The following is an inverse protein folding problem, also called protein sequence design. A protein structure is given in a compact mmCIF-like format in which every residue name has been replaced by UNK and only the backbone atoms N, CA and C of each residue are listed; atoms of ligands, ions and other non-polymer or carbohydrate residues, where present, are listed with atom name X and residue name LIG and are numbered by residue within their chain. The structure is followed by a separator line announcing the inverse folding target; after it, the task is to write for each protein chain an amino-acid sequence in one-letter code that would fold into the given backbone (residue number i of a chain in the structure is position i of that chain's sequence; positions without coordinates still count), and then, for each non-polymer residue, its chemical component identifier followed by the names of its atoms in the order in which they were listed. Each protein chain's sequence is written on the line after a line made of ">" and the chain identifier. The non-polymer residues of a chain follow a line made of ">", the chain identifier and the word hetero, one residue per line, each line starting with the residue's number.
data_IF_020982490765
#
_entry.id   IF_020982490765
#
_cell.length_a   1.000
_cell.length_b   1.000
_cell.length_c   1.000
_cell.angle_alpha   90.00
_cell.angle_beta   90.00
_cell.angle_gamma   90.00
#
_symmetry.space_group_name_H-M   'P 1'
#
loop_
_entity.id
_entity.type
_entity.pdbx_description
1 polymer ?
#
# COMPACT_ATOMS: atom_id res chain seq x y z
N UNK A 1 -13.41 -21.15 0.78
CA UNK A 1 -12.38 -20.38 1.19
C UNK A 1 -13.15 -19.74 2.37
N UNK A 2 -13.07 -19.89 4.18
CA UNK A 2 -13.87 -19.46 5.26
C UNK A 2 -13.16 -18.10 5.50
N UNK A 3 -13.08 -17.16 5.64
CA UNK A 3 -12.73 -16.35 6.63
C UNK A 3 -12.98 -15.00 7.07
N UNK A 4 -12.36 -14.23 8.28
CA UNK A 4 -12.79 -13.75 8.69
C UNK A 4 -12.84 -12.13 8.62
N UNK A 5 -13.96 -10.94 8.54
CA UNK A 5 -14.07 -10.07 8.08
C UNK A 5 -12.95 -9.05 9.01
N UNK A 6 -12.29 -9.63 9.31
CA UNK A 6 -11.02 -8.39 10.45
C UNK A 6 -10.32 -7.86 8.83
N UNK A 7 -9.72 -6.54 9.04
CA UNK A 7 -8.40 -5.82 8.60
C UNK A 7 -8.29 -6.49 7.01
N UNK A 8 -7.40 -6.26 6.32
CA UNK A 8 -7.15 -6.36 4.61
C UNK A 8 -7.85 -7.97 3.96
N UNK A 9 -8.35 -8.31 4.98
CA UNK A 9 -9.26 -9.94 4.61
C UNK A 9 -10.20 -9.38 3.46
N UNK A 10 -11.21 -8.75 4.41
CA UNK A 10 -12.53 -8.29 3.54
C UNK A 10 -12.34 -7.59 2.51
N UNK A 11 -11.09 -6.88 1.80
CA UNK A 11 -10.50 -6.40 0.47
C UNK A 11 -10.32 -7.39 -0.69
N UNK A 12 -9.85 -8.58 0.10
CA UNK A 12 -9.56 -9.72 -0.26
C UNK A 12 -10.57 -10.72 -1.36
N UNK A 13 -11.75 -10.71 0.38
CA UNK A 13 -12.46 -12.05 -0.24
C UNK A 13 -13.55 -11.60 -0.50
N UNK A 14 -14.62 -11.73 -1.82
CA UNK A 14 -15.84 -10.91 -1.92
C UNK A 14 -17.15 -12.23 -1.29
N UNK A 15 -17.77 -11.94 -0.35
CA UNK A 15 -18.49 -12.74 0.43
C UNK A 15 -19.14 -13.44 -0.67
N UNK A 16 -19.84 -15.14 -0.99
CA UNK A 16 -20.60 -15.48 -1.70
C UNK A 16 -19.77 -15.83 -3.01
N UNK A 17 -18.84 -15.28 -3.26
CA UNK A 17 -18.34 -15.36 -4.80
C UNK A 17 -17.28 -15.84 -4.99
N UNK A 18 -15.94 -15.19 -3.63
CA UNK A 18 -14.88 -15.75 -4.15
C UNK A 18 -14.67 -16.89 -2.12
N UNK A 19 -15.33 -16.62 -1.30
CA UNK A 19 -15.44 -17.41 -0.33
C UNK A 19 -16.42 -16.47 0.65
N UNK A 20 -16.51 -17.49 1.58
CA UNK A 20 -17.40 -16.51 2.94
C UNK A 20 -16.73 -16.34 3.81
N UNK A 21 -17.30 -14.98 3.97
CA UNK A 21 -17.28 -14.44 5.21
C UNK A 21 -17.70 -14.12 6.52
N UNK A 22 -16.72 -14.76 7.78
CA UNK A 22 -17.62 -14.24 9.29
C UNK A 22 -17.54 -13.01 9.85
N UNK A 23 -18.06 -12.99 10.66
CA UNK A 23 -17.75 -11.62 11.50
C UNK A 23 -16.67 -11.71 12.33
N UNK A 24 -15.64 -11.02 12.94
CA UNK A 24 -14.31 -11.30 13.35
C UNK A 24 -15.12 -11.24 14.99
N UNK A 25 -14.39 -12.30 16.17
CA UNK A 25 -14.63 -12.29 16.91
C UNK A 25 -16.24 -12.90 17.64
N UNK A 26 -16.64 -13.78 16.22
CA UNK A 26 -18.01 -14.36 15.92
C UNK A 26 -18.22 -16.14 16.29
N UNK A 27 -17.84 -16.53 17.22
CA UNK A 27 -17.60 -17.85 16.81
C UNK A 27 -19.04 -18.86 16.32
N UNK A 28 -20.17 -18.05 16.75
CA UNK A 28 -21.33 -18.82 15.70
C UNK A 28 -21.34 -18.50 14.50
N UNK A 29 -20.91 -17.06 14.29
CA UNK A 29 -20.53 -16.62 12.83
C UNK A 29 -19.97 -17.59 11.79
N UNK A 30 -18.74 -18.29 12.40
CA UNK A 30 -17.49 -19.34 12.15
C UNK A 30 -18.13 -20.65 12.10
N UNK A 31 -18.75 -21.20 12.35
CA UNK A 31 -19.44 -21.83 13.07
C UNK A 31 -20.88 -22.48 11.13
N UNK A 32 -21.25 -21.15 11.40
CA UNK A 32 -22.14 -21.24 10.16
C UNK A 32 -21.43 -21.28 9.31
N UNK A 33 -20.40 -20.31 8.79
CA UNK A 33 -19.55 -20.28 7.70
C UNK A 33 -18.77 -21.75 7.16
N UNK A 34 -18.55 -22.41 8.06
CA UNK A 34 -17.95 -23.84 8.00
C UNK A 34 -18.89 -25.16 7.61
N UNK A 35 -20.02 -24.94 7.89
CA UNK A 35 -21.06 -25.75 7.86
C UNK A 35 -21.82 -25.78 6.42
N UNK A 36 -21.86 -24.37 5.93
CA UNK A 36 -22.20 -23.94 5.12
C UNK A 36 -21.11 -24.50 3.62
N UNK A 37 -20.28 -24.32 3.82
CA UNK A 37 -19.06 -24.31 2.70
C UNK A 37 -18.77 -26.43 2.58
N UNK A 38 -19.63 -27.06 4.11
CA UNK A 38 -19.45 -28.43 4.23
C UNK A 38 -20.75 -29.05 3.30
N UNK A 39 -21.71 -28.58 3.42
CA UNK A 39 -23.16 -28.81 2.74
C UNK A 39 -23.18 -28.72 1.92
N UNK A 40 -22.86 -27.84 0.71
CA UNK A 40 -22.69 -27.61 -0.33
C UNK A 40 -21.51 -27.36 -1.25
N UNK A 41 -20.95 -28.44 -1.32
CA UNK A 41 -19.63 -29.06 -2.05
C UNK A 41 -19.67 -27.72 -3.63
N UNK A 42 -20.62 -28.29 -4.24
CA UNK A 42 -20.54 -27.54 -5.69
C UNK A 42 -20.36 -25.79 -5.24
N UNK A 43 -20.88 -25.12 -4.66
CA UNK A 43 -20.64 -24.22 -4.61
C UNK A 43 -19.63 -23.71 -3.64
N UNK A 44 -18.98 -24.28 -2.73
CA UNK A 44 -17.94 -24.35 -2.61
C UNK A 44 -16.44 -24.23 -3.28
N UNK A 45 -16.84 -25.55 -4.92
CA UNK A 45 -16.00 -24.94 -5.74
C UNK A 45 -15.77 -24.23 -6.44
N UNK A 46 -17.33 -23.70 -6.69
CA UNK A 46 -17.69 -22.83 -7.50
C UNK A 46 -16.83 -21.15 -7.29
N UNK A 47 -17.10 -21.22 -5.91
CA UNK A 47 -15.96 -19.88 -5.47
C UNK A 47 -14.95 -20.13 -5.47
N UNK A 48 -13.85 -21.21 -4.98
CA UNK A 48 -12.80 -21.41 -5.26
C UNK A 48 -12.18 -21.01 -6.85
N UNK A 49 -13.04 -21.36 -7.23
CA UNK A 49 -12.40 -21.48 -8.99
C UNK A 49 -12.58 -19.34 -9.10
N UNK A 50 -13.60 -18.83 -9.03
CA UNK A 50 -13.68 -17.50 -8.76
C UNK A 50 -12.75 -17.33 -8.16
N UNK A 51 -12.32 -17.41 -7.08
CA UNK A 51 -11.06 -16.83 -6.25
C UNK A 51 -9.83 -17.40 -7.04
N UNK A 52 -9.69 -18.53 -7.46
CA UNK A 52 -8.30 -18.69 -8.49
C UNK A 52 -7.84 -17.27 -9.76
N UNK A 53 -9.15 -17.04 -10.18
CA UNK A 53 -9.10 -16.40 -11.17
C UNK A 53 -9.02 -14.96 -11.08
N UNK A 54 -9.83 -14.63 -9.95
CA UNK A 54 -9.59 -13.27 -9.06
C UNK A 54 -7.94 -13.34 -8.65
N UNK A 55 -7.22 -14.23 -8.18
CA UNK A 55 -6.20 -13.52 -7.85
C UNK A 55 -4.95 -13.83 -8.82
N UNK A 56 -5.40 -14.53 -10.06
CA UNK A 56 -4.41 -14.22 -11.25
C UNK A 56 -4.57 -12.82 -11.83
N UNK A 57 -5.84 -11.92 -11.63
CA UNK A 57 -6.14 -11.00 -12.35
C UNK A 57 -5.71 -9.60 -11.51
N UNK A 58 -5.91 -9.54 -10.24
CA UNK A 58 -6.05 -8.54 -8.70
C UNK A 58 -4.53 -8.67 -8.61
N UNK A 59 -4.24 -9.85 -8.14
CA UNK A 59 -3.22 -9.88 -7.32
C UNK A 59 -1.50 -10.74 -8.14
N UNK A 60 -1.44 -10.63 -9.74
CA UNK A 60 -0.79 -11.10 -9.79
C UNK A 60 0.35 -9.70 -9.83
N UNK A 61 1.67 -10.72 -9.12
CA UNK A 61 2.64 -10.34 -8.14
C UNK A 61 3.42 -9.74 -9.40
N UNK A 62 3.72 -10.14 -10.96
CA UNK A 62 4.93 -9.45 -11.70
C UNK A 62 4.23 -8.10 -11.82
N UNK A 63 2.38 -7.96 -11.90
CA UNK A 63 1.73 -6.80 -12.74
C UNK A 63 2.02 -6.10 -10.98
N UNK A 64 1.92 -6.36 -10.58
CA UNK A 64 2.22 -5.53 -8.89
C UNK A 64 3.54 -4.90 -8.65
N UNK A 65 4.54 -5.65 -9.02
CA UNK A 65 6.01 -5.52 -8.60
C UNK A 65 6.43 -4.27 -9.81
N UNK A 66 5.66 -4.53 -10.98
CA UNK A 66 5.86 -3.85 -12.20
C UNK A 66 5.28 -2.64 -11.94
N UNK A 67 4.24 -2.16 -11.07
CA UNK A 67 3.58 -1.36 -10.72
C UNK A 67 4.43 -0.24 -9.65
N UNK A 68 4.40 -1.23 -8.79
CA UNK A 68 5.90 -0.79 -7.80
C UNK A 68 6.91 0.04 -8.23
N UNK A 69 7.43 -0.91 -9.25
CA UNK A 69 9.09 -0.46 -9.81
C UNK A 69 8.45 1.15 -10.18
N UNK A 70 7.58 1.34 -10.88
CA UNK A 70 7.06 2.53 -12.00
C UNK A 70 6.99 3.56 -10.78
N UNK A 71 6.28 3.15 -9.50
CA UNK A 71 6.30 4.35 -8.92
C UNK A 71 7.56 4.89 -8.03
N UNK A 72 8.75 3.82 -7.59
CA UNK A 72 9.72 4.28 -7.20
C UNK A 72 10.64 4.90 -8.37
N UNK A 73 10.68 4.79 -9.49
CA UNK A 73 11.28 4.98 -10.79
C UNK A 73 10.80 6.16 -11.26
N UNK A 74 9.90 6.98 -10.72
CA UNK A 74 9.18 7.98 -10.45
C UNK A 74 9.52 8.61 -9.89
N UNK A 75 9.24 8.31 -8.32
CA UNK A 75 9.67 9.60 -7.55
C UNK A 75 10.84 9.47 -7.37
N UNK A 76 12.03 8.40 -7.78
CA UNK A 76 13.28 9.01 -7.96
C UNK A 76 14.00 10.07 -8.88
N UNK A 77 13.00 9.98 -10.32
CA UNK A 77 13.65 10.56 -11.03
C UNK A 77 13.15 12.08 -10.30
N UNK A 78 11.89 12.26 -9.82
CA UNK A 78 11.09 13.69 -9.47
C UNK A 78 12.59 13.99 -8.32
N UNK A 79 12.86 13.17 -7.46
CA UNK A 79 13.84 13.27 -6.22
C UNK A 79 14.64 13.73 -7.18
N UNK A 80 15.72 13.36 -7.93
CA UNK A 80 16.73 13.75 -8.65
C UNK A 80 16.42 14.79 -9.26
N UNK A 81 15.52 14.97 -9.52
CA UNK A 81 14.87 16.80 -10.42
C UNK A 81 15.26 17.98 -9.50
N UNK A 82 14.67 17.79 -8.23
CA UNK A 82 14.45 18.68 -7.39
C UNK A 82 15.40 18.93 -6.12
N UNK A 83 15.36 20.12 -5.63
CA UNK A 83 16.41 20.43 -5.17
C UNK A 83 17.13 19.64 -3.71
N UNK A 84 15.79 19.03 -3.28
CA UNK A 84 16.06 17.55 -2.45
C UNK A 84 17.63 17.08 -2.79
N UNK A 85 17.82 16.88 -4.10
CA UNK A 85 19.19 15.97 -3.92
C UNK A 85 20.68 16.62 -3.94
N UNK A 86 20.58 18.33 -3.47
CA UNK A 86 21.32 19.06 -2.89
C UNK A 86 21.99 18.90 -1.91
N UNK A 87 21.27 18.62 -0.53
CA UNK A 87 21.18 18.35 0.75
C UNK A 87 20.63 17.16 0.75
N UNK A 88 20.67 16.02 0.19
CA UNK A 88 20.75 14.84 0.46
C UNK A 88 21.85 13.89 1.30
N UNK A 89 21.58 12.62 1.87
CA UNK A 89 22.58 12.17 2.78
C UNK A 89 22.78 11.10 2.05
N UNK A 90 22.44 11.14 0.62
CA UNK A 90 22.73 9.22 -0.31
C UNK A 90 24.23 9.99 -1.08
N UNK A 91 24.87 9.19 -1.00
CA UNK A 91 26.57 9.44 -1.64
C UNK A 91 26.29 9.86 -3.21
N UNK A 92 25.07 10.68 -3.27
CA UNK A 92 24.59 11.26 -4.82
C UNK A 92 24.98 12.55 -5.25
N UNK A 93 24.62 13.68 -4.37
CA UNK A 93 25.48 14.67 -4.33
C UNK A 93 27.56 14.89 -3.59
N UNK A 94 28.04 15.66 -4.32
CA UNK A 94 29.10 16.06 -3.48
C UNK A 94 29.13 16.74 -1.53
N UNK A 95 29.78 16.26 -0.88
CA UNK A 95 29.60 16.78 0.71
C UNK A 95 28.28 15.31 1.03
N UNK A 96 27.60 14.78 0.76
CA UNK A 96 27.08 13.75 1.15
C UNK A 96 27.04 12.81 2.59
N UNK A 97 28.15 12.68 2.05
CA UNK A 97 28.80 11.20 3.44
C UNK A 97 29.36 12.20 4.49
N UNK A 98 29.92 13.30 4.53
CA UNK A 98 30.21 14.66 5.24
C UNK A 98 29.27 15.11 6.00
N UNK A 99 27.93 15.12 5.25
CA UNK A 99 26.50 15.83 6.14
C UNK A 99 26.06 14.17 6.83
N UNK A 100 26.05 13.15 6.42
CA UNK A 100 25.78 11.85 7.10
C UNK A 100 26.80 11.69 8.05
N UNK A 101 27.61 12.05 8.28
CA UNK A 101 28.47 11.73 9.10
C UNK A 101 28.72 12.44 10.40
N UNK A 102 27.97 13.72 10.67
CA UNK A 102 27.79 15.26 10.79
C UNK A 102 26.55 14.44 11.63
N UNK A 103 25.55 13.97 11.26
CA UNK A 103 24.00 13.53 11.55
C UNK A 103 24.30 12.03 12.30
N UNK A 104 25.81 11.45 12.34
CA UNK A 104 25.80 10.08 13.17
C UNK A 104 24.63 9.24 12.78
N UNK A 105 24.18 9.15 10.71
CA UNK A 105 23.25 8.71 10.43
C UNK A 105 23.52 7.13 10.16
N UNK A 106 24.53 6.48 10.66
CA UNK A 106 24.68 5.06 10.52
C UNK A 106 24.60 4.52 12.36
N UNK A 107 24.86 4.97 13.02
CA UNK A 107 24.56 4.82 14.50
C UNK A 107 23.27 4.94 15.31
N UNK A 108 22.92 5.99 14.31
CA UNK A 108 21.08 6.35 14.38
C UNK A 108 20.44 4.60 13.90
N UNK A 109 20.89 4.55 12.69
CA UNK A 109 20.19 3.51 12.14
C UNK A 109 20.53 2.35 12.80
N UNK A 110 21.52 1.83 13.42
CA UNK A 110 21.78 0.48 14.66
C UNK A 110 21.51 0.83 15.41
N UNK A 111 20.95 1.66 16.21
CA UNK A 111 20.16 1.99 17.70
C UNK A 111 18.61 1.70 17.81
N UNK A 112 18.29 1.59 16.35
CA UNK A 112 16.65 1.86 15.93
C UNK A 112 15.61 3.41 16.71
N UNK A 113 16.35 4.23 17.27
CA UNK A 113 15.86 5.28 18.28
C UNK A 113 15.23 6.10 17.81
N UNK A 114 14.01 6.34 18.16
CA UNK A 114 13.01 7.45 17.16
C UNK A 114 13.75 9.07 16.67
N UNK A 115 13.48 8.95 15.06
CA UNK A 115 13.91 9.91 14.78
C UNK A 115 12.75 11.15 14.61
N UNK A 116 13.23 12.40 15.42
CA UNK A 116 12.27 13.21 15.31
C UNK A 116 12.26 13.55 14.00
N UNK A 117 11.10 13.84 12.92
CA UNK A 117 11.38 14.31 11.79
C UNK A 117 11.77 16.07 11.39
N UNK A 118 12.81 16.36 11.13
CA UNK A 118 12.90 17.39 10.82
C UNK A 118 12.22 18.47 10.38
N UNK A 119 12.02 20.18 10.61
CA UNK A 119 11.30 20.55 9.37
C UNK A 119 12.11 20.67 8.41
N UNK A 120 11.06 20.56 6.96
CA UNK A 120 12.21 20.91 6.16
C UNK A 120 11.76 22.18 5.68
N UNK A 121 13.17 22.90 5.21
CA UNK A 121 13.14 24.40 4.73
C UNK A 121 13.61 23.72 3.20
N UNK A 122 12.27 24.78 2.46
CA UNK A 122 12.44 24.75 1.40
C UNK A 122 13.28 25.65 1.02
N UNK A 123 14.15 25.59 -0.02
CA UNK A 123 14.91 27.02 -0.33
C UNK A 123 13.92 27.79 -1.59
N UNK A 124 14.65 29.37 -1.36
CA UNK A 124 13.44 30.59 -2.15
C UNK A 124 13.17 30.66 -3.50
N UNK A 125 14.50 29.40 -4.36
CA UNK A 125 14.55 29.30 -5.91
C UNK A 125 13.77 28.40 -6.36
N UNK A 126 12.92 27.96 -5.76
CA UNK A 126 11.85 26.61 -6.12
C UNK A 126 10.89 27.52 -6.00
N UNK A 127 10.33 28.06 -7.21
CA UNK A 127 9.08 28.40 -7.53
C UNK A 127 8.06 27.29 -7.32
N UNK A 128 7.12 27.44 -6.25
CA UNK A 128 5.42 26.32 -6.46
C UNK A 128 4.78 26.43 -8.02
N UNK A 129 4.80 25.72 -8.55
CA UNK A 129 4.06 24.78 -9.06
C UNK A 129 2.86 24.12 -8.70
N UNK A 130 1.70 25.60 -8.41
CA UNK A 130 0.51 24.57 -7.55
C UNK A 130 -0.37 24.01 -8.52
N UNK A 131 0.15 22.01 -7.77
CA UNK A 131 -0.86 21.55 -8.63
C UNK A 131 -2.35 21.83 -8.03
N UNK A 132 -2.88 21.83 -9.29
CA UNK A 132 -4.40 22.17 -9.28
C UNK A 132 -4.97 20.88 -8.45
N UNK A 133 -5.40 20.44 -7.88
CA UNK A 133 -6.34 19.23 -7.47
C UNK A 133 -7.55 19.34 -8.04
N UNK A 134 -7.97 19.03 -9.26
CA UNK A 134 -9.51 19.74 -10.02
C UNK A 134 -10.43 18.51 -8.83
N UNK A 135 -10.87 18.81 -7.92
CA UNK A 135 -11.84 17.94 -7.08
C UNK A 135 -12.90 17.75 -8.31
N UNK A 136 -13.26 16.68 -8.69
CA UNK A 136 -14.83 16.00 -9.76
C UNK A 136 -15.46 15.82 -8.24
N UNK A 137 -16.42 16.77 -8.06
CA UNK A 137 -17.38 16.59 -7.36
C UNK A 137 -18.45 15.46 -8.12
N UNK A 138 -18.79 14.29 -8.40
CA UNK A 138 -19.67 13.60 -8.95
C UNK A 138 -21.22 13.59 -7.82
N UNK A 139 -21.90 14.83 -8.08
CA UNK A 139 -22.93 14.89 -7.63
C UNK A 139 -23.84 13.79 -8.07
N UNK A 140 -24.31 12.69 -7.33
CA UNK A 140 -25.01 12.09 -7.67
C UNK A 140 -26.31 11.69 -6.45
N UNK A 141 -27.58 12.69 -6.64
CA UNK A 141 -28.48 12.52 -6.12
C UNK A 141 -29.16 12.30 -6.66
N UNK A 142 -29.79 10.54 -6.49
CA UNK A 142 -31.10 10.39 -6.94
C UNK A 142 -32.22 10.61 -6.05
N UNK A 143 -33.32 11.45 -6.87
CA UNK A 143 -34.74 10.67 -7.25
C UNK A 143 -35.40 10.27 -6.12
#
# INVERSE_FOLDING_TARGET
>A
MVASDAGGLREVVLHDQTGTLCYANNPESLAWAICRALESGDEARSMAQSAKERLRTDFDWSRLAEHTRSVYDRTWNEFLSSFWVEDTLWPLSPGAEERAARLRVRELAEAGEAIHRPAVSRPASAEAERVSFREHETDTEGS
#
